data_IF_024091181515
#
_entry.id   IF_024091181515
#
_cell.length_a   1.000
_cell.length_b   1.000
_cell.length_c   1.000
_cell.angle_alpha   90.00
_cell.angle_beta   90.00
_cell.angle_gamma   90.00
#
_symmetry.space_group_name_H-M   'P 1'
#
loop_
_entity.id
_entity.type
_entity.pdbx_description
1 polymer ?
#
# COMPACT_ATOMS: atom_id res chain seq x y z
N UNK A 1 -11.29 1.26 3.75
CA UNK A 1 -12.62 0.54 3.82
C UNK A 1 -13.45 0.48 2.61
N UNK A 2 -13.31 -0.37 1.72
CA UNK A 2 -13.63 -0.97 0.30
C UNK A 2 -15.03 -0.28 -0.11
N UNK A 3 -15.86 -0.15 0.57
CA UNK A 3 -17.23 -0.01 0.42
C UNK A 3 -17.75 1.62 0.64
N UNK A 4 -17.15 2.28 0.09
CA UNK A 4 -16.89 3.33 -0.13
C UNK A 4 -18.51 3.79 -0.59
N UNK A 5 -18.88 3.16 -1.46
CA UNK A 5 -20.69 3.54 -1.27
C UNK A 5 -21.42 3.91 -0.55
N UNK A 6 -21.46 2.93 0.25
CA UNK A 6 -21.83 2.39 1.53
C UNK A 6 -21.69 3.41 2.58
N UNK A 7 -20.16 4.40 2.55
CA UNK A 7 -19.87 5.14 3.24
C UNK A 7 -20.77 6.67 2.67
N UNK A 8 -21.06 6.90 1.45
CA UNK A 8 -21.14 8.09 0.86
C UNK A 8 -22.66 7.75 1.24
N UNK A 9 -23.66 7.29 1.46
CA UNK A 9 -24.89 6.98 1.27
C UNK A 9 -25.45 6.96 2.63
N UNK A 10 -24.15 6.59 3.71
CA UNK A 10 -24.36 6.49 5.60
C UNK A 10 -25.31 5.35 5.42
N UNK A 11 -24.47 4.33 5.18
CA UNK A 11 -24.94 3.18 5.46
C UNK A 11 -24.35 2.54 6.76
N UNK A 12 -25.56 2.10 7.76
CA UNK A 12 -24.88 2.20 9.36
C UNK A 12 -24.13 0.87 9.35
N UNK A 13 -24.59 -0.07 9.07
CA UNK A 13 -23.29 -1.19 9.49
C UNK A 13 -21.69 -1.32 8.79
N UNK A 14 -21.49 -0.25 7.65
CA UNK A 14 -20.49 0.17 6.88
C UNK A 14 -19.72 1.26 8.07
N UNK A 15 -20.68 2.52 8.52
CA UNK A 15 -20.07 3.48 9.54
C UNK A 15 -19.39 2.60 10.60
N UNK A 16 -20.86 1.73 11.12
CA UNK A 16 -20.16 1.32 12.53
C UNK A 16 -19.11 0.46 12.76
N UNK A 17 -18.82 -0.23 11.42
CA UNK A 17 -17.18 -0.83 11.30
C UNK A 17 -15.81 0.09 11.09
N UNK A 18 -16.61 1.62 10.38
CA UNK A 18 -15.19 2.40 10.73
C UNK A 18 -15.53 3.38 11.98
N UNK A 19 -16.20 2.98 12.73
CA UNK A 19 -16.60 3.67 14.17
C UNK A 19 -15.61 2.81 15.16
N UNK A 20 -15.89 1.47 14.60
CA UNK A 20 -15.37 0.30 15.58
C UNK A 20 -13.91 0.15 15.60
N UNK A 21 -12.94 0.60 14.13
CA UNK A 21 -11.62 0.86 14.02
C UNK A 21 -11.04 2.07 14.91
N UNK A 22 -11.84 3.13 14.47
CA UNK A 22 -11.21 4.30 14.92
C UNK A 22 -11.13 4.33 16.38
N UNK A 23 -12.50 4.15 17.80
CA UNK A 23 -12.62 3.80 18.26
C UNK A 23 -11.43 3.00 19.26
N UNK A 24 -10.79 1.92 18.72
CA UNK A 24 -9.63 1.14 18.81
C UNK A 24 -8.53 1.55 18.65
N UNK A 25 -8.63 3.00 18.56
CA UNK A 25 -6.98 3.35 17.55
C UNK A 25 -6.53 3.12 16.74
N UNK A 26 -7.11 2.37 16.03
CA UNK A 26 -6.86 1.48 14.91
C UNK A 26 -7.08 2.82 13.70
N UNK A 27 -6.29 3.10 12.62
CA UNK A 27 -5.78 3.76 11.42
C UNK A 27 -6.68 3.18 10.26
N UNK A 28 -7.87 3.29 9.70
CA UNK A 28 -8.68 2.77 8.55
C UNK A 28 -8.32 2.78 7.16
N UNK A 29 -8.14 2.45 6.32
CA UNK A 29 -7.36 2.18 5.26
C UNK A 29 -8.24 3.13 4.37
N UNK A 30 -8.06 3.72 3.31
CA UNK A 30 -9.22 4.23 2.25
C UNK A 30 -8.99 3.26 1.01
N UNK A 31 -10.05 3.08 0.15
CA UNK A 31 -10.39 2.71 -1.02
C UNK A 31 -11.22 3.14 -1.82
N UNK A 32 -11.66 4.50 -2.56
CA UNK A 32 -12.27 4.94 -2.77
C UNK A 32 -11.79 5.97 -4.33
N UNK A 33 -11.93 5.27 -5.37
CA UNK A 33 -11.30 5.12 -7.27
C UNK A 33 -12.45 6.16 -7.37
N UNK A 34 -12.10 7.30 -8.18
CA UNK A 34 -12.70 8.56 -8.66
C UNK A 34 -13.40 8.94 -7.64
N UNK A 35 -13.61 9.14 -6.84
CA UNK A 35 -14.25 10.19 -5.71
C UNK A 35 -13.60 11.53 -5.37
N UNK A 36 -14.27 12.53 -5.49
CA UNK A 36 -13.83 13.68 -6.04
C UNK A 36 -15.42 14.27 -4.93
N UNK A 37 -14.96 15.85 -4.93
CA UNK A 37 -15.86 16.83 -4.02
C UNK A 37 -16.57 16.73 -2.82
N UNK A 38 -17.95 16.70 -2.68
CA UNK A 38 -18.61 16.10 -1.71
C UNK A 38 -18.90 14.95 -1.41
N UNK A 39 -18.60 13.89 -2.11
CA UNK A 39 -18.35 12.68 -1.23
C UNK A 39 -17.31 12.17 -1.33
N UNK A 40 -16.09 12.82 -1.72
CA UNK A 40 -14.86 12.40 -0.84
C UNK A 40 -14.89 13.40 0.51
N UNK A 41 -16.00 14.53 0.60
CA UNK A 41 -15.84 15.38 1.84
C UNK A 41 -16.71 13.89 2.64
N UNK A 42 -17.54 13.68 2.47
CA UNK A 42 -18.50 12.30 3.35
C UNK A 42 -17.47 11.36 3.80
N UNK A 43 -16.71 10.62 2.60
CA UNK A 43 -15.87 9.62 2.78
C UNK A 43 -15.02 9.83 3.99
N UNK A 44 -14.50 11.02 4.05
CA UNK A 44 -13.07 11.79 4.83
C UNK A 44 -13.16 12.03 6.17
N UNK A 45 -14.41 12.76 6.26
CA UNK A 45 -15.34 13.05 7.59
C UNK A 45 -15.55 12.04 8.70
N UNK A 46 -15.28 10.51 8.13
CA UNK A 46 -16.00 9.43 8.64
C UNK A 46 -14.72 8.82 9.70
N UNK A 47 -13.22 9.60 9.34
CA UNK A 47 -11.83 9.09 10.03
C UNK A 47 -11.00 8.38 9.21
N UNK A 48 -11.45 7.79 7.72
CA UNK A 48 -10.54 7.80 7.00
C UNK A 48 -9.53 8.87 6.28
N UNK A 49 -8.26 7.96 6.44
CA UNK A 49 -6.79 9.33 6.47
C UNK A 49 -5.91 9.04 4.98
N UNK A 50 -6.08 8.09 4.30
CA UNK A 50 -5.47 8.11 3.33
C UNK A 50 -6.21 6.97 2.06
N UNK A 51 -5.69 7.01 1.14
CA UNK A 51 -5.75 6.04 -0.28
C UNK A 51 -4.63 5.73 -1.19
N UNK A 52 -5.13 4.81 -1.58
CA UNK A 52 -3.96 3.87 -2.60
C UNK A 52 -4.93 4.10 -4.31
N UNK A 53 -5.69 4.61 -4.18
CA UNK A 53 -6.58 4.86 -5.63
C UNK A 53 -6.47 5.62 -6.50
N UNK A 54 -5.68 6.73 -6.21
CA UNK A 54 -5.52 7.89 -7.13
C UNK A 54 -4.78 7.09 -8.21
N UNK A 55 -5.45 7.51 -9.33
CA UNK A 55 -5.31 7.14 -10.83
C UNK A 55 -4.48 8.04 -11.78
N UNK A 56 -5.64 9.44 -11.24
CA UNK A 56 -5.16 10.74 -11.39
C UNK A 56 -4.49 11.71 -10.91
N UNK A 57 -3.61 12.59 -11.09
CA UNK A 57 -3.54 13.98 -10.85
C UNK A 57 -4.36 14.69 -9.83
N UNK A 58 -5.83 14.76 -10.72
CA UNK A 58 -6.88 15.47 -10.14
C UNK A 58 -7.31 14.74 -8.96
N UNK A 59 -7.28 13.67 -8.93
CA UNK A 59 -8.11 13.02 -7.95
C UNK A 59 -6.79 12.86 -6.39
N UNK A 60 -5.60 12.88 -6.69
CA UNK A 60 -4.79 13.12 -5.81
C UNK A 60 -4.95 14.60 -5.27
N UNK A 61 -4.70 15.55 -6.31
CA UNK A 61 -4.73 16.96 -5.49
C UNK A 61 -6.27 17.00 -4.73
N UNK A 62 -6.99 16.23 -5.09
CA UNK A 62 -8.13 16.55 -4.36
C UNK A 62 -8.33 15.85 -2.94
N UNK A 63 -7.52 14.89 -3.07
CA UNK A 63 -7.67 13.99 -1.39
C UNK A 63 -6.51 15.03 -0.72
N UNK A 64 -5.11 15.32 -0.70
CA UNK A 64 -4.32 16.08 -0.54
C UNK A 64 -4.68 17.53 0.11
N UNK A 65 -5.60 18.20 -0.71
CA UNK A 65 -6.36 19.41 -0.37
C UNK A 65 -7.34 18.95 1.01
N UNK A 66 -7.36 17.87 1.05
CA UNK A 66 -8.30 17.86 2.44
C UNK A 66 -8.12 16.77 3.58
N UNK A 67 -6.15 16.85 3.13
CA UNK A 67 -5.26 16.58 4.20
C UNK A 67 -5.07 15.24 4.02
N UNK A 68 -5.75 14.24 3.25
CA UNK A 68 -5.46 12.83 2.92
C UNK A 68 -4.07 12.32 2.90
N UNK A 69 -3.86 11.60 3.43
CA UNK A 69 -2.58 10.34 2.85
C UNK A 69 -2.56 9.72 1.01
N UNK A 70 -1.53 9.85 0.46
CA UNK A 70 -1.97 9.45 -0.99
C UNK A 70 -0.75 8.41 -1.04
N UNK A 71 -0.89 6.94 -1.44
CA UNK A 71 -0.11 5.88 -1.14
C UNK A 71 0.11 5.78 -2.39
N UNK A 72 0.77 5.83 -3.47
CA UNK A 72 1.26 5.88 -4.68
C UNK A 72 1.43 4.77 -4.90
N UNK A 73 0.90 3.51 -5.65
CA UNK A 73 0.63 2.35 -6.12
C UNK A 73 1.25 1.79 -7.45
N UNK A 74 2.18 0.85 -6.96
CA UNK A 74 2.86 0.59 -8.04
C UNK A 74 2.65 -1.21 -8.06
N UNK A 75 1.63 -1.76 -8.45
CA UNK A 75 1.21 -3.26 -8.33
C UNK A 75 2.04 -4.05 -9.56
N UNK A 76 1.16 -5.16 -9.96
CA UNK A 76 1.37 -5.91 -10.66
C UNK A 76 0.36 -5.85 -11.75
N UNK A 77 -0.98 -5.60 -11.43
CA UNK A 77 -2.15 -4.57 -12.84
C UNK A 77 -1.85 -3.35 -12.28
N UNK A 78 -2.03 -2.36 -11.16
CA UNK A 78 -2.76 -1.57 -11.05
C UNK A 78 -0.95 -0.40 -10.67
N UNK A 79 -0.80 0.27 -11.87
CA UNK A 79 0.60 1.09 -12.09
C UNK A 79 0.46 2.53 -11.78
N UNK A 80 0.52 3.34 -10.81
CA UNK A 80 0.25 4.30 -10.73
C UNK A 80 0.66 5.16 -10.52
N UNK A 81 2.37 4.15 -10.11
CA UNK A 81 3.39 5.70 -9.60
C UNK A 81 3.93 6.56 -11.28
N UNK A 82 3.66 6.20 -12.00
CA UNK A 82 4.42 7.00 -13.45
C UNK A 82 3.33 8.25 -13.52
N UNK A 83 2.32 8.06 -13.47
CA UNK A 83 1.52 8.87 -13.40
C UNK A 83 1.05 10.03 -11.87
N UNK A 84 1.12 9.99 -10.97
CA UNK A 84 0.72 10.37 -10.27
C UNK A 84 2.46 11.19 -9.49
N UNK A 85 3.44 10.31 -9.88
CA UNK A 85 4.64 10.96 -9.08
C UNK A 85 5.14 12.68 -9.51
N UNK A 86 4.52 13.24 -11.12
CA UNK A 86 4.81 14.44 -11.16
C UNK A 86 4.14 15.25 -10.41
N UNK A 87 2.62 14.59 -9.79
CA UNK A 87 2.44 15.42 -8.67
C UNK A 87 2.84 15.72 -6.89
N UNK A 88 4.08 14.93 -7.13
CA UNK A 88 4.83 15.12 -5.48
C UNK A 88 5.77 16.46 -5.67
N UNK A 89 5.35 17.67 -4.83
CA UNK A 89 6.13 18.69 -4.77
C UNK A 89 6.65 18.58 -3.29
N UNK A 90 7.63 19.44 -2.91
CA UNK A 90 8.36 19.53 -1.27
C UNK A 90 7.34 20.14 -0.43
N UNK A 91 6.58 20.78 -0.96
CA UNK A 91 5.25 21.38 -0.42
C UNK A 91 4.42 20.25 0.44
N UNK A 92 3.63 18.86 -0.72
CA UNK A 92 3.06 17.86 -0.03
C UNK A 92 3.46 16.74 0.21
N UNK A 93 5.03 16.34 -0.35
CA UNK A 93 5.69 14.72 -0.49
C UNK A 93 5.60 14.17 0.96
N UNK A 94 5.01 15.08 1.87
CA UNK A 94 5.02 14.66 3.74
C UNK A 94 3.97 13.70 3.51
N UNK A 95 2.92 13.87 2.86
CA UNK A 95 1.49 13.61 2.55
C UNK A 95 1.56 11.89 1.34
N UNK A 96 2.50 12.07 1.12
CA UNK A 96 2.95 10.87 -0.33
C UNK A 96 3.62 9.96 0.57
N UNK A 97 3.30 8.48 -0.02
CA UNK A 97 4.06 7.44 0.35
C UNK A 97 3.69 6.51 -0.61
N UNK A 98 4.39 5.56 -0.66
CA UNK A 98 4.70 4.05 -1.74
C UNK A 98 3.75 3.18 -1.26
N UNK A 99 2.80 2.27 -2.64
CA UNK A 99 2.33 1.10 -1.49
C UNK A 99 2.34 -0.22 -2.98
N UNK A 100 2.59 -1.00 -2.43
CA UNK A 100 2.81 -2.30 -3.72
C UNK A 100 1.12 -3.02 -3.91
N UNK A 101 0.02 -2.80 -2.71
CA UNK A 101 -1.21 -3.30 -3.72
C UNK A 101 -0.84 -4.82 -3.88
N UNK A 102 -1.74 -5.27 -5.56
CA UNK A 102 -1.73 -6.18 -6.21
C UNK A 102 -0.11 -6.42 -6.65
N UNK A 103 0.90 -6.24 -6.32
CA UNK A 103 2.36 -7.08 -6.41
C UNK A 103 2.03 -8.59 -6.30
N UNK A 104 2.49 -9.08 -7.52
CA UNK A 104 2.36 -10.62 -7.53
C UNK A 104 3.89 -11.33 -7.33
N UNK A 105 3.89 -12.33 -6.88
CA UNK A 105 5.24 -13.22 -6.35
C UNK A 105 6.09 -12.68 -7.97
N UNK A 106 5.77 -13.46 -8.86
CA UNK A 106 6.85 -12.83 -9.82
C UNK A 106 7.44 -11.85 -10.60
N UNK A 107 6.23 -10.92 -10.18
CA UNK A 107 7.17 -9.65 -10.12
C UNK A 107 8.06 -9.10 -8.80
N UNK A 108 7.84 -9.69 -7.94
CA UNK A 108 8.51 -9.19 -6.84
C UNK A 108 10.03 -10.15 -7.08
N UNK A 109 10.05 -11.49 -7.97
CA UNK A 109 11.14 -12.08 -7.91
C UNK A 109 11.82 -11.44 -8.74
N UNK A 110 11.19 -11.00 -10.20
CA UNK A 110 11.76 -10.57 -11.29
C UNK A 110 12.56 -8.62 -11.00
N UNK A 111 11.56 -8.07 -10.46
CA UNK A 111 11.47 -6.61 -10.40
C UNK A 111 12.14 -6.17 -8.91
N UNK A 112 12.05 -6.82 -8.06
CA UNK A 112 11.72 -6.61 -6.68
C UNK A 112 9.82 -5.80 -6.40
N UNK A 113 10.35 -5.36 -4.66
CA UNK A 113 9.23 -4.72 -4.12
C UNK A 113 9.07 -3.27 -4.04
N UNK A 114 9.32 -2.77 -2.51
CA UNK A 114 9.38 -1.40 -2.64
C UNK A 114 10.87 -0.86 -2.95
N UNK A 115 11.74 -1.61 -3.36
CA UNK A 115 13.42 -1.28 -3.70
C UNK A 115 13.02 -1.14 -5.41
N UNK A 116 12.11 -1.59 -6.26
CA UNK A 116 11.42 -1.14 -7.48
C UNK A 116 10.65 -0.18 -7.22
N UNK A 117 10.20 0.70 -6.25
CA UNK A 117 9.63 1.98 -6.49
C UNK A 117 10.52 2.78 -6.70
N UNK A 118 11.46 2.63 -4.91
CA UNK A 118 12.84 3.45 -5.14
C UNK A 118 13.38 3.65 -6.77
N UNK A 119 14.00 3.21 -7.25
CA UNK A 119 14.55 2.74 -8.50
C UNK A 119 13.75 3.51 -9.56
N UNK A 120 12.11 3.44 -9.88
CA UNK A 120 11.44 4.03 -10.24
C UNK A 120 11.51 5.00 -10.58
N UNK A 121 11.15 6.09 -9.12
CA UNK A 121 11.05 7.07 -9.13
C UNK A 121 12.62 7.63 -9.01
N UNK A 122 13.63 7.37 -8.88
CA UNK A 122 14.69 7.87 -8.76
C UNK A 122 14.90 7.94 -10.53
N UNK A 123 14.66 7.35 -11.27
CA UNK A 123 14.79 6.86 -12.52
C UNK A 123 13.98 8.06 -13.67
N UNK A 124 12.67 8.66 -12.60
CA UNK A 124 12.02 9.80 -13.20
C UNK A 124 12.35 11.17 -12.64
N UNK A 125 13.50 10.93 -11.67
CA UNK A 125 14.46 12.12 -11.66
C UNK A 125 13.62 13.17 -9.92
N UNK A 126 13.13 12.06 -9.12
CA UNK A 126 13.14 12.33 -7.93
C UNK A 126 14.38 12.06 -7.09
N UNK A 127 14.34 13.44 -5.98
CA UNK A 127 15.62 13.14 -5.24
C UNK A 127 15.92 11.35 -4.03
N UNK A 128 16.41 11.09 -4.34
CA UNK A 128 16.88 9.69 -3.44
C UNK A 128 16.21 9.63 -2.20
N UNK A 129 16.98 10.30 -1.41
CA UNK A 129 16.21 11.13 0.05
C UNK A 129 15.12 11.04 0.12
N UNK A 130 14.34 11.80 -0.92
CA UNK A 130 12.82 12.26 -0.95
C UNK A 130 11.79 10.68 -1.30
N UNK A 131 12.24 9.92 -1.97
CA UNK A 131 11.98 8.87 -2.64
C UNK A 131 12.07 8.12 -0.90
N UNK A 132 13.13 7.27 -0.62
CA UNK A 132 13.03 6.57 0.95
C UNK A 132 12.51 7.21 1.81
N UNK A 133 12.40 8.57 1.81
CA UNK A 133 11.40 9.04 2.97
C UNK A 133 10.06 8.85 2.55
N UNK A 134 8.91 8.94 1.38
CA UNK A 134 7.87 8.09 0.99
C UNK A 134 8.15 6.97 1.23
N UNK A 135 8.89 6.16 1.13
CA UNK A 135 9.14 4.90 1.65
C UNK A 135 9.36 3.63 2.98
N UNK A 136 9.64 5.02 3.59
CA UNK A 136 9.62 4.65 4.90
C UNK A 136 9.60 5.68 6.21
N UNK A 137 9.24 6.98 6.57
CA UNK A 137 9.16 8.00 7.43
C UNK A 137 7.40 7.87 7.10
N UNK A 138 7.25 8.16 6.14
CA UNK A 138 5.77 8.71 5.59
C UNK A 138 5.01 7.67 5.80
N UNK A 139 5.44 6.64 5.41
CA UNK A 139 4.49 5.19 5.43
C UNK A 139 4.10 4.68 7.00
N UNK A 140 5.12 5.04 7.86
CA UNK A 140 5.41 4.98 9.44
C UNK A 140 4.31 6.02 9.87
N UNK A 141 4.42 7.32 9.59
CA UNK A 141 3.62 8.05 9.98
C UNK A 141 1.76 8.22 9.13
N UNK A 142 1.69 7.53 8.03
CA UNK A 142 0.47 7.43 7.67
C UNK A 142 -0.30 6.41 8.58
N UNK A 143 0.68 5.61 9.05
CA UNK A 143 0.05 4.08 9.56
C UNK A 143 0.02 4.47 11.26
N UNK A 144 0.60 5.47 11.79
CA UNK A 144 0.60 5.59 13.26
C UNK A 144 2.03 4.18 13.64
N UNK A 145 2.44 4.12 13.05
CA UNK A 145 4.22 3.54 13.49
C UNK A 145 5.44 4.18 14.37
N UNK A 146 4.76 4.42 15.47
CA UNK A 146 5.65 5.94 15.99
C UNK A 146 7.11 5.18 16.36
N UNK A 147 7.69 3.47 16.02
CA UNK A 147 8.98 3.40 16.80
C UNK A 147 9.92 3.03 15.01
N UNK A 148 9.33 2.99 13.86
CA UNK A 148 9.43 2.41 12.60
C UNK A 148 9.63 3.95 11.59
N UNK A 149 10.34 3.74 10.32
CA UNK A 149 10.97 4.50 9.55
C UNK A 149 11.64 5.23 9.57
N UNK A 150 12.37 5.46 10.60
CA UNK A 150 14.04 6.38 10.84
C UNK A 150 15.16 5.68 11.12
N UNK A 151 16.41 5.58 11.14
CA UNK A 151 17.11 5.29 11.72
C UNK A 151 17.64 6.50 13.10
N UNK A 152 17.03 6.02 14.27
CA UNK A 152 17.34 7.11 14.98
C UNK A 152 16.89 7.02 16.49
N UNK A 153 17.41 7.67 17.77
CA UNK A 153 17.23 6.76 19.07
C UNK A 153 16.04 6.33 19.06
N UNK A 154 16.08 5.41 20.07
CA UNK A 154 14.45 5.00 20.44
C UNK A 154 13.49 4.44 19.33
N UNK A 155 14.17 4.20 18.03
CA UNK A 155 13.35 3.18 16.88
C UNK A 155 13.76 1.86 16.99
N UNK A 156 13.02 0.77 16.39
CA UNK A 156 13.46 -0.39 15.93
C UNK A 156 14.35 -0.35 14.93
N UNK A 157 15.94 -0.80 15.18
CA UNK A 157 16.85 -1.53 14.14
C UNK A 157 16.37 -2.18 13.08
N UNK A 158 15.33 -1.51 12.48
CA UNK A 158 14.71 -2.29 11.18
C UNK A 158 15.83 -1.56 9.71
N UNK A 159 16.59 -1.75 9.41
CA UNK A 159 17.07 -1.32 8.30
C UNK A 159 18.08 -2.40 7.50
N UNK A 160 17.89 -1.60 6.12
CA UNK A 160 18.57 -1.98 4.89
C UNK A 160 20.14 -1.61 4.43
N UNK A 161 20.78 -2.38 4.48
CA UNK A 161 22.36 -1.95 3.16
C UNK A 161 21.80 -1.87 1.64
N UNK A 162 22.24 -0.92 0.93
CA UNK A 162 21.99 -0.96 -0.28
C UNK A 162 23.40 -0.27 -1.27
N UNK A 163 23.83 -0.93 -2.08
CA UNK A 163 25.22 -0.65 -2.84
C UNK A 163 25.04 0.63 -3.20
N UNK A 164 24.24 1.46 -3.74
CA UNK A 164 23.87 3.38 -3.98
C UNK A 164 22.36 3.01 -4.14
N UNK A 165 22.35 4.60 -4.71
CA UNK A 165 21.26 5.32 -4.08
C UNK A 165 20.28 5.48 -5.32
N UNK A 166 20.33 4.64 -6.67
CA UNK A 166 20.47 4.40 -7.93
C UNK A 166 19.53 2.93 -8.35
N UNK A 167 20.53 1.94 -8.18
CA UNK A 167 19.87 0.53 -8.69
C UNK A 167 19.11 0.23 -6.84
N UNK A 168 19.66 0.96 -5.66
CA UNK A 168 19.09 0.10 -4.48
C UNK A 168 18.85 -1.32 -4.61
N UNK A 169 20.25 -2.20 -5.16
CA UNK A 169 20.24 -3.24 -5.07
C UNK A 169 20.60 -3.70 -3.18
N UNK A 170 19.58 -4.78 -2.64
CA UNK A 170 19.92 -4.95 -1.42
C UNK A 170 20.76 -5.83 -0.77
N UNK A 171 21.42 -5.56 -0.34
CA UNK A 171 22.73 -6.69 0.30
C UNK A 171 22.30 -7.16 1.20
N UNK A 172 22.34 -5.84 2.49
CA UNK A 172 21.94 -7.11 3.86
C UNK A 172 20.18 -6.70 4.59
N UNK A 173 19.82 -7.10 4.85
CA UNK A 173 18.66 -6.81 5.98
C UNK A 173 18.78 -6.85 7.05
N UNK A 174 17.94 -6.35 8.28
CA UNK A 174 18.37 -6.45 9.47
C UNK A 174 16.82 -5.98 10.39
N UNK A 175 16.58 -6.65 11.10
CA UNK A 175 15.02 -6.74 11.79
C UNK A 175 15.78 -6.80 13.23
N UNK A 176 15.18 -5.82 14.18
CA UNK A 176 15.49 -5.83 15.68
C UNK A 176 17.14 -5.18 16.00
N UNK A 177 18.03 -5.20 14.98
CA UNK A 177 18.93 -5.40 15.03
C UNK A 177 20.37 -6.10 14.71
N UNK A 178 19.45 -7.19 14.07
CA UNK A 178 19.92 -8.93 13.80
C UNK A 178 19.80 -8.94 12.35
N UNK A 179 20.81 -9.12 11.87
CA UNK A 179 20.75 -9.92 10.45
C UNK A 179 20.23 -10.86 10.18
N UNK A 180 19.23 -10.81 8.97
CA UNK A 180 17.87 -11.54 8.80
C UNK A 180 18.04 -12.23 7.47
N UNK A 181 18.87 -11.30 6.54
CA UNK A 181 18.84 -11.60 4.98
C UNK A 181 20.19 -11.07 4.65
N UNK A 182 20.83 -11.69 3.70
CA UNK A 182 22.36 -11.05 3.09
C UNK A 182 22.13 -11.43 1.55
N UNK A 183 22.79 -10.93 0.64
CA UNK A 183 22.94 -11.40 -0.71
C UNK A 183 21.43 -11.82 -1.20
N UNK A 184 20.18 -11.77 -1.47
CA UNK A 184 18.95 -12.25 -1.22
C UNK A 184 18.65 -13.60 -0.84
N UNK A 185 19.54 -14.07 0.01
CA UNK A 185 19.17 -15.35 0.90
C UNK A 185 18.70 -14.99 2.63
N UNK A 186 17.39 -15.91 2.85
CA UNK A 186 17.05 -15.26 4.03
C UNK A 186 18.36 -16.41 5.29
N UNK A 187 18.87 -15.81 6.34
CA UNK A 187 19.59 -16.76 6.94
C UNK A 187 19.03 -17.21 8.52
N UNK A 188 17.73 -16.40 8.77
CA UNK A 188 17.27 -17.12 9.77
C UNK A 188 16.55 -18.03 9.11
N UNK A 189 16.48 -19.58 10.22
CA UNK A 189 14.97 -20.22 9.52
C UNK A 189 13.87 -19.38 9.87
N UNK A 190 13.03 -19.84 8.55
CA UNK A 190 11.28 -19.05 9.12
C UNK A 190 10.91 -20.66 10.06
N UNK A 191 10.00 -20.23 10.95
CA UNK A 191 9.41 -20.86 12.01
C UNK A 191 8.28 -21.52 10.83
N UNK A 192 8.62 -23.12 10.34
CA UNK A 192 7.18 -23.28 10.46
C UNK A 192 6.24 -23.48 11.30
N UNK A 193 6.22 -22.05 11.47
CA UNK A 193 4.40 -21.99 12.00
C UNK A 193 3.29 -22.86 11.64
N UNK A 194 3.38 -24.04 12.08
CA UNK A 194 2.61 -25.27 11.25
C UNK A 194 1.41 -23.89 11.18
N UNK A 195 0.96 -23.64 9.62
CA UNK A 195 -0.28 -23.35 8.94
C UNK A 195 -1.43 -24.53 9.44
N UNK A 196 -2.34 -23.92 10.41
CA UNK A 196 -3.30 -24.69 10.36
C UNK A 196 -4.17 -24.92 9.04
N UNK A 197 -4.09 -26.33 9.18
CA UNK A 197 -4.64 -26.47 7.79
C UNK A 197 -5.99 -25.99 7.23
N UNK A 198 -6.01 -24.81 5.91
CA UNK A 198 -7.64 -24.03 5.65
C UNK A 198 -8.40 -24.90 5.98
N UNK A 199 -9.27 -23.92 6.49
CA UNK A 199 -10.33 -24.31 7.31
C UNK A 199 -11.42 -24.60 6.14
N UNK A 200 -12.04 -25.76 5.54
CA UNK A 200 -13.47 -25.47 4.27
C UNK A 200 -14.26 -24.43 4.24
N UNK A 201 -13.63 -23.21 4.14
CA UNK A 201 -14.63 -21.94 4.00
C UNK A 201 -15.53 -22.25 2.63
N UNK A 202 -14.83 -22.61 1.60
CA UNK A 202 -15.50 -22.44 0.19
C UNK A 202 -16.23 -23.77 -0.11
N UNK A 203 -17.89 -23.54 0.12
CA UNK A 203 -18.36 -24.45 -0.23
C UNK A 203 -19.08 -24.34 -1.48
N UNK A 204 -18.43 -25.19 -2.60
CA UNK A 204 -18.84 -25.29 -3.78
C UNK A 204 -20.25 -26.29 -3.92
N UNK A 205 -21.07 -25.96 -4.99
CA UNK A 205 -21.69 -27.23 -5.63
C UNK A 205 -20.75 -28.10 -6.77
N UNK A 206 -21.21 -29.18 -6.89
CA UNK A 206 -20.63 -30.17 -8.08
C UNK A 206 -20.29 -29.17 -8.59
N UNK A 207 -19.28 -29.19 -9.62
CA UNK A 207 -18.88 -28.60 -10.80
C UNK A 207 -19.26 -29.49 -11.98
N UNK A 208 -20.15 -28.96 -12.62
CA UNK A 208 -20.03 -29.68 -14.01
C UNK A 208 -19.59 -28.97 -15.24
N UNK A 209 -18.86 -29.94 -15.99
CA UNK A 209 -18.26 -29.81 -17.32
C UNK A 209 -18.66 -28.08 -18.04
N UNK A 210 -20.24 -28.05 -18.33
CA UNK A 210 -20.57 -27.26 -18.53
C UNK A 210 -20.82 -25.63 -17.80
N UNK A 211 -20.32 -25.97 -16.50
CA UNK A 211 -20.03 -24.56 -15.77
C UNK A 211 -18.99 -23.85 -15.95
N UNK A 212 -17.81 -24.27 -16.85
CA UNK A 212 -16.48 -23.99 -17.03
C UNK A 212 -16.11 -23.28 -18.51
N UNK A 213 -17.36 -23.58 -19.08
CA UNK A 213 -17.83 -22.81 -20.54
C UNK A 213 -18.06 -21.48 -20.90
N UNK A 214 -17.86 -20.35 -20.83
CA UNK A 214 -17.70 -19.21 -20.83
C UNK A 214 -18.66 -19.37 -22.26
N UNK A 215 -19.63 -19.03 -22.47
CA UNK A 215 -20.35 -18.69 -23.89
C UNK A 215 -20.61 -17.18 -23.96
N UNK A 216 -19.70 -16.74 -25.28
CA UNK A 216 -20.29 -15.30 -25.29
C UNK A 216 -21.78 -14.76 -25.52
N UNK A 217 -22.76 -15.57 -25.12
CA UNK A 217 -24.06 -15.27 -25.65
C UNK A 217 -24.34 -15.19 -24.12
N UNK A 218 -23.89 -14.79 -23.28
CA UNK A 218 -24.51 -14.41 -21.73
C UNK A 218 -24.81 -12.66 -22.04
N UNK A 219 -24.66 -12.20 -22.90
CA UNK A 219 -24.88 -11.04 -22.70
C UNK A 219 -26.18 -9.99 -23.49
N UNK A 220 -27.37 -10.81 -23.61
CA UNK A 220 -28.54 -10.65 -24.60
C UNK A 220 -29.32 -10.52 -22.82
#
# INVERSE_FOLDING_TARGET
MMNFPGVVSGDYDVLAKIQLGTSHGKIVDGHAPGLLGRDLDAYLVTGITNTHECTTLEEMRENLRRGSYILIREGSAAKNLRTLLPGVTPGNARRCAFCCDDRHIEDIVSDGHMDNHLRLAVGMGMDPVQAITMCTLNAAECFGLRNKGAIAPGRDADFILVDDLKAFRVRKVFTAGRLIAEDGRVLTPLDDAAAGAPSHSIHLKPLAEDCLLYTSDAAD
#
